data_IF_090614102929
#
_entry.id   IF_090614102929
#
_cell.length_a   1.000
_cell.length_b   1.000
_cell.length_c   1.000
_cell.angle_alpha   90.00
_cell.angle_beta   90.00
_cell.angle_gamma   90.00
#
_symmetry.space_group_name_H-M   'P 1'
#
loop_
_entity.id
_entity.type
_entity.pdbx_description
1 polymer ?
#
# COMPACT_ATOMS: atom_id res chain seq x y z
N UNK A 1 5.62 15.99 8.24
CA UNK A 1 6.39 15.25 7.30
C UNK A 1 5.60 14.79 6.21
N UNK A 2 6.40 14.77 4.83
CA UNK A 2 6.06 14.54 3.71
C UNK A 2 5.89 13.46 3.36
N UNK A 3 4.85 12.61 2.59
CA UNK A 3 4.50 11.63 2.79
C UNK A 3 4.24 11.85 1.06
N UNK A 4 5.04 11.65 0.12
CA UNK A 4 4.61 11.19 -1.17
C UNK A 4 4.14 9.73 -1.96
N UNK A 5 3.38 9.29 -1.21
CA UNK A 5 2.12 8.18 -0.89
C UNK A 5 1.86 8.33 -2.24
N UNK A 6 1.43 9.37 -2.14
CA UNK A 6 0.44 10.05 -3.33
C UNK A 6 0.46 9.12 -5.11
N UNK A 7 2.45 8.92 -5.27
CA UNK A 7 2.35 9.00 -6.57
C UNK A 7 2.24 7.52 -7.03
N UNK A 8 2.73 6.56 -5.49
CA UNK A 8 2.46 5.51 -5.58
C UNK A 8 1.58 4.33 -5.98
N UNK A 9 0.27 4.84 -5.94
CA UNK A 9 -1.00 4.51 -4.92
C UNK A 9 -1.75 4.65 -6.47
N UNK A 10 -2.12 3.78 -6.73
CA UNK A 10 -3.49 4.33 -8.29
C UNK A 10 -4.57 3.33 -7.56
N UNK A 11 -6.14 4.26 -7.80
CA UNK A 11 -7.41 3.63 -8.01
C UNK A 11 -7.99 3.66 -9.05
N UNK A 12 -8.14 2.54 -9.64
CA UNK A 12 -8.43 2.60 -11.06
C UNK A 12 -9.57 1.10 -10.93
N UNK A 13 -11.06 1.32 -11.67
CA UNK A 13 -11.99 0.52 -11.34
C UNK A 13 -11.84 -0.27 -11.94
N UNK A 14 -10.73 -0.27 -13.14
CA UNK A 14 -10.46 -1.73 -14.38
C UNK A 14 -9.20 -2.57 -13.56
N UNK A 15 -9.11 -2.09 -12.43
CA UNK A 15 -7.77 -2.85 -12.05
C UNK A 15 -8.33 -3.13 -10.46
N UNK A 16 -8.21 -4.41 -10.06
CA UNK A 16 -8.56 -4.98 -8.76
C UNK A 16 -10.33 -4.46 -8.37
N UNK A 17 -10.92 -4.11 -9.43
CA UNK A 17 -12.37 -3.45 -9.09
C UNK A 17 -12.35 -2.50 -8.09
N UNK A 18 -11.20 -1.46 -8.53
CA UNK A 18 -10.95 -0.05 -8.04
C UNK A 18 -10.01 -0.19 -6.51
N UNK A 19 -9.72 -1.40 -6.21
CA UNK A 19 -9.18 -1.23 -4.94
C UNK A 19 -7.63 -0.87 -5.12
N UNK A 20 -7.30 0.27 -3.55
CA UNK A 20 -5.54 0.91 -4.23
C UNK A 20 -4.61 0.05 -4.57
N UNK A 21 -3.79 0.13 -5.75
CA UNK A 21 -2.30 -0.43 -6.24
C UNK A 21 -1.43 -0.11 -5.92
N UNK A 22 -0.46 -0.40 -6.01
CA UNK A 22 0.75 0.51 -6.48
C UNK A 22 0.77 0.25 -7.60
N UNK A 23 1.19 1.49 -8.29
CA UNK A 23 1.23 2.11 -9.72
C UNK A 23 2.02 1.08 -10.71
N UNK A 24 1.22 0.84 -11.85
CA UNK A 24 1.91 -0.24 -12.11
C UNK A 24 2.46 -1.43 -12.16
N UNK A 25 1.48 -1.18 -11.07
CA UNK A 25 1.37 -3.55 -10.79
C UNK A 25 -0.31 -3.82 -10.36
N UNK A 26 -0.79 -4.78 -10.36
CA UNK A 26 -2.20 -5.25 -9.93
C UNK A 26 -1.81 -5.79 -8.44
N UNK A 27 -0.70 -5.49 -7.28
CA UNK A 27 -1.00 -5.59 -6.43
C UNK A 27 -1.53 -4.45 -5.54
N UNK A 28 -2.44 -4.84 -4.78
CA UNK A 28 -3.03 -3.87 -3.87
C UNK A 28 -2.27 -3.83 -2.63
N UNK A 29 -2.88 -2.67 -2.01
CA UNK A 29 -2.05 -2.00 -0.75
C UNK A 29 -2.59 -3.05 0.12
N UNK A 30 -4.16 -3.72 0.13
CA UNK A 30 -3.98 -4.95 1.00
C UNK A 30 -3.26 -6.29 0.76
N UNK A 31 -2.70 -6.26 -0.42
CA UNK A 31 -1.67 -7.53 -0.18
C UNK A 31 -0.69 -7.16 1.01
N UNK A 32 -0.55 -6.21 0.40
CA UNK A 32 1.12 -5.49 1.11
C UNK A 32 1.07 -5.67 2.41
N UNK A 33 0.21 -5.18 2.95
CA UNK A 33 -0.16 -5.00 4.47
C UNK A 33 -0.68 -6.68 4.89
N UNK A 34 -0.78 -7.43 4.34
CA UNK A 34 -1.49 -8.58 4.61
C UNK A 34 0.03 -9.66 4.94
N UNK A 35 0.76 -9.30 3.93
CA UNK A 35 2.33 -10.06 3.89
C UNK A 35 3.00 -9.33 5.50
N UNK A 36 3.00 -8.13 5.42
CA UNK A 36 3.99 -7.77 6.47
C UNK A 36 3.11 -7.75 8.03
N UNK A 37 1.74 -8.12 7.88
CA UNK A 37 0.82 -9.12 9.13
C UNK A 37 1.28 -10.36 9.26
N UNK A 38 1.41 -11.09 8.08
CA UNK A 38 2.09 -12.61 8.76
C UNK A 38 3.58 -12.39 9.03
N UNK A 39 3.99 -11.86 8.77
CA UNK A 39 5.73 -11.70 9.01
C UNK A 39 6.69 -11.29 8.32
N UNK A 40 6.21 -11.28 7.18
CA UNK A 40 7.11 -11.22 6.17
C UNK A 40 8.17 -9.83 6.10
N UNK A 41 9.48 -9.76 5.77
CA UNK A 41 9.82 -8.64 6.23
C UNK A 41 10.44 -7.86 4.98
N UNK A 42 10.33 -6.59 5.10
CA UNK A 42 10.43 -6.05 3.57
C UNK A 42 11.12 -6.41 2.49
N UNK A 43 12.68 -6.94 2.86
CA UNK A 43 13.49 -7.75 2.06
C UNK A 43 12.74 -8.64 1.03
N UNK A 44 11.70 -9.72 1.84
CA UNK A 44 11.23 -11.12 2.07
C UNK A 44 10.23 -10.65 0.75
N UNK A 45 9.28 -9.67 0.49
CA UNK A 45 8.34 -8.76 -0.11
C UNK A 45 9.05 -8.39 -1.35
N UNK A 46 10.07 -7.97 -1.60
CA UNK A 46 11.07 -7.45 -2.60
C UNK A 46 11.69 -8.59 -3.21
N UNK A 47 11.88 -9.53 -2.52
CA UNK A 47 12.29 -10.77 -2.94
C UNK A 47 11.23 -11.68 -3.98
N UNK A 48 10.25 -11.63 -3.61
CA UNK A 48 8.59 -12.48 -3.97
C UNK A 48 8.31 -11.96 -5.11
N UNK A 49 8.38 -10.39 -5.12
CA UNK A 49 7.48 -9.22 -5.98
C UNK A 49 8.37 -8.27 -6.56
N UNK A 50 9.85 -8.42 -7.15
CA UNK A 50 10.79 -7.73 -7.73
C UNK A 50 10.06 -6.29 -8.18
N UNK A 51 8.62 -5.85 -8.42
CA UNK A 51 8.28 -5.23 -8.91
C UNK A 51 8.18 -4.19 -7.88
N UNK A 52 8.33 -4.75 -6.84
CA UNK A 52 8.14 -4.07 -5.38
C UNK A 52 9.43 -3.30 -5.05
N UNK A 53 9.72 -1.94 -4.36
CA UNK A 53 10.75 -1.75 -4.04
C UNK A 53 10.67 -1.12 -2.45
N UNK A 54 11.29 -0.85 -1.35
CA UNK A 54 10.74 -0.08 -0.10
C UNK A 54 9.88 0.78 -0.36
N UNK A 55 10.04 1.73 -0.84
CA UNK A 55 9.57 3.28 -1.09
C UNK A 55 7.85 2.73 -1.86
N UNK A 56 7.71 1.67 -2.22
CA UNK A 56 6.44 1.33 -2.24
C UNK A 56 5.77 0.49 -0.83
N UNK A 57 6.31 0.10 -0.65
CA UNK A 57 5.76 -1.15 0.88
C UNK A 57 5.66 0.15 2.00
N UNK A 58 6.37 1.57 1.80
CA UNK A 58 6.26 2.66 2.89
C UNK A 58 5.38 3.41 2.60
N UNK A 59 5.02 3.84 1.31
CA UNK A 59 3.44 4.37 0.38
C UNK A 59 2.27 3.31 0.75
N UNK A 60 2.62 2.06 1.03
CA UNK A 60 1.38 1.33 1.61
C UNK A 60 0.56 1.54 3.00
N UNK A 61 2.19 1.47 3.48
CA UNK A 61 2.05 1.78 4.93
C UNK A 61 1.16 3.22 5.26
N UNK A 62 1.69 4.46 4.75
CA UNK A 62 1.58 5.60 4.81
C UNK A 62 -0.08 5.71 4.19
N UNK A 63 -0.21 5.04 2.92
CA UNK A 63 -1.79 5.02 2.61
C UNK A 63 -2.98 4.86 3.58
N UNK A 64 -2.37 3.55 4.51
CA UNK A 64 -3.34 2.81 5.40
C UNK A 64 -3.20 3.70 6.65
N UNK A 65 -2.20 4.50 7.30
CA UNK A 65 -2.25 5.48 8.28
C UNK A 65 -3.30 6.35 7.60
N UNK A 66 -3.09 7.04 6.86
CA UNK A 66 -3.89 8.31 6.38
C UNK A 66 -4.98 7.95 6.25
N UNK A 67 -5.35 6.70 5.74
CA UNK A 67 -7.05 6.05 5.92
C UNK A 67 -7.23 5.69 7.64
N UNK A 68 -6.57 5.49 8.17
CA UNK A 68 -7.14 5.27 10.10
C UNK A 68 -7.13 6.52 10.55
N UNK A 69 -6.82 7.62 10.12
CA UNK A 69 -6.55 8.50 10.60
C UNK A 69 -8.09 9.36 9.94
N UNK A 70 -8.44 9.50 9.50
CA UNK A 70 -9.54 9.87 8.47
C UNK A 70 -10.90 9.11 9.35
N UNK A 71 -10.37 7.89 9.50
CA UNK A 71 -11.66 6.78 10.29
C UNK A 71 -11.99 7.77 11.70
N UNK A 72 -10.73 8.25 12.46
CA UNK A 72 -10.76 8.22 13.56
C UNK A 72 -11.07 9.43 13.85
N UNK A 73 -11.23 10.43 12.89
CA UNK A 73 -11.87 11.34 12.55
C UNK A 73 -13.11 11.60 12.79
N UNK A 74 -13.71 10.71 11.78
CA UNK A 74 -15.28 10.64 11.55
C UNK A 74 -15.31 10.00 12.65
N UNK A 75 -15.01 9.08 13.03
CA UNK A 75 -15.37 8.47 14.63
C UNK A 75 -15.53 9.63 15.76
N UNK A 76 -15.01 9.84 15.98
CA UNK A 76 -15.26 11.11 16.76
C UNK A 76 -16.36 12.28 17.20
#
# INVERSE_FOLDING_TARGET
>A
MNSNWQKFISINPDIRFGKPTIVGTRICVSDILSWLASGMSFEEICLDFPELNKEHILAALAFAANRENITKIVAA
#
